data_IF_487632169993
#
_entry.id   IF_487632169993
#
_cell.length_a   1.000
_cell.length_b   1.000
_cell.length_c   1.000
_cell.angle_alpha   90.00
_cell.angle_beta   90.00
_cell.angle_gamma   90.00
#
_symmetry.space_group_name_H-M   'P 1'
#
loop_
_entity.id
_entity.type
_entity.pdbx_description
1 polymer ?
#
# COMPACT_ATOMS: atom_id res chain seq x y z
N UNK A 1 4.42 17.59 14.43
CA UNK A 1 3.93 17.02 14.25
C UNK A 1 3.97 16.58 12.47
N UNK A 2 3.76 15.50 12.07
CA UNK A 2 4.00 15.07 10.51
C UNK A 2 3.26 13.90 10.22
N UNK A 3 2.55 14.85 9.30
CA UNK A 3 1.12 13.97 8.61
C UNK A 3 1.18 13.71 7.11
N UNK A 4 0.75 12.26 6.39
CA UNK A 4 0.44 12.19 5.16
C UNK A 4 -0.30 11.15 4.96
N UNK A 5 -1.46 11.78 4.23
CA UNK A 5 -2.68 11.16 3.32
C UNK A 5 -2.17 10.14 2.50
N UNK A 6 -2.83 8.84 2.33
CA UNK A 6 -3.12 7.79 1.14
C UNK A 6 -4.02 7.97 0.69
N UNK A 7 -4.71 7.78 -0.77
CA UNK A 7 -5.72 7.62 -0.80
C UNK A 7 -6.01 6.18 -1.48
N UNK A 8 -6.91 5.39 -1.01
CA UNK A 8 -6.90 4.22 -1.79
C UNK A 8 -7.36 4.09 -3.46
N UNK A 9 -6.96 3.32 -4.19
CA UNK A 9 -6.97 3.38 -5.35
C UNK A 9 -8.54 2.55 -5.59
N UNK A 10 -9.31 2.29 -4.84
CA UNK A 10 -10.59 2.29 -4.77
C UNK A 10 -11.49 3.74 -5.29
N UNK A 11 -10.82 4.69 -4.62
CA UNK A 11 -11.09 5.80 -4.22
C UNK A 11 -12.25 6.66 -2.94
N UNK A 12 -12.96 5.03 -2.42
CA UNK A 12 -13.90 5.53 -1.57
C UNK A 12 -13.41 5.52 0.03
N UNK A 13 -11.81 5.06 0.08
CA UNK A 13 -11.22 4.84 1.15
C UNK A 13 -9.54 5.22 1.45
N UNK A 14 -9.36 5.68 2.38
CA UNK A 14 -7.69 6.16 2.76
C UNK A 14 -7.41 5.70 4.15
N UNK A 15 -5.56 6.16 4.30
CA UNK A 15 -5.26 6.03 5.68
C UNK A 15 -4.34 7.18 5.77
N UNK A 16 -4.62 8.12 6.73
CA UNK A 16 -3.39 9.31 7.24
C UNK A 16 -2.54 8.59 8.57
N UNK A 17 -1.22 8.62 7.60
CA UNK A 17 -0.45 8.54 8.77
C UNK A 17 0.00 9.94 9.56
N UNK A 18 0.41 10.13 10.83
CA UNK A 18 0.63 11.02 11.90
C UNK A 18 1.95 10.35 12.72
N UNK A 19 2.56 11.37 13.11
CA UNK A 19 3.92 10.81 13.78
C UNK A 19 4.19 12.44 14.72
N UNK A 20 3.82 11.89 16.02
CA UNK A 20 4.17 12.76 16.79
C UNK A 20 5.69 13.00 17.38
N UNK A 21 6.32 14.39 17.55
CA UNK A 21 8.09 13.73 17.82
C UNK A 21 8.32 13.44 19.26
N UNK A 22 7.46 13.89 20.19
CA UNK A 22 7.37 12.95 21.55
C UNK A 22 7.33 11.81 21.76
N UNK A 23 6.86 10.64 20.39
CA UNK A 23 6.38 9.69 20.43
C UNK A 23 7.14 8.96 19.83
N UNK A 24 7.27 7.43 19.85
CA UNK A 24 7.61 6.51 19.25
C UNK A 24 7.27 5.90 18.58
N UNK A 25 6.25 6.40 18.39
CA UNK A 25 5.19 5.42 17.49
C UNK A 25 4.47 5.96 16.52
N UNK A 26 3.38 5.27 15.71
CA UNK A 26 3.19 5.87 14.47
C UNK A 26 1.61 5.40 14.57
N UNK A 27 1.08 6.80 13.70
CA UNK A 27 -0.05 6.35 13.96
C UNK A 27 -0.93 6.40 12.64
N UNK A 28 -2.01 4.97 12.36
CA UNK A 28 -2.46 4.71 11.15
C UNK A 28 -3.95 5.05 10.71
N UNK A 29 -4.45 5.62 10.91
CA UNK A 29 -5.55 5.89 11.01
C UNK A 29 -6.55 6.27 9.66
N UNK A 30 -7.66 5.05 9.85
CA UNK A 30 -8.36 4.51 8.36
C UNK A 30 -9.78 5.37 8.21
N UNK A 31 -9.97 6.25 6.75
CA UNK A 31 -10.70 6.77 6.64
C UNK A 31 -11.72 6.47 5.16
N UNK A 32 -13.18 6.95 5.19
CA UNK A 32 -13.61 6.99 4.17
C UNK A 32 -14.02 7.87 3.72
N UNK A 33 -14.24 8.33 2.45
CA UNK A 33 -15.26 9.30 2.02
C UNK A 33 -16.30 9.23 2.21
N UNK A 34 -17.03 10.42 2.69
CA UNK A 34 -18.57 9.96 3.27
C UNK A 34 -19.49 10.09 1.72
N UNK A 35 -20.80 10.38 1.31
CA UNK A 35 -21.97 9.67 3.12
C UNK A 35 -22.82 9.09 2.63
N UNK A 36 -23.15 7.63 2.92
CA UNK A 36 -24.34 7.02 3.09
C UNK A 36 -23.99 5.50 3.56
N UNK A 37 -24.98 5.06 4.41
CA UNK A 37 -24.60 3.89 5.19
C UNK A 37 -24.67 2.54 4.85
N UNK A 38 -23.17 2.07 5.11
CA UNK A 38 -22.99 0.61 5.03
C UNK A 38 -23.53 -0.30 5.08
N UNK A 39 -24.89 -0.91 4.18
CA UNK A 39 -25.33 -1.99 4.59
C UNK A 39 -25.05 -3.06 5.46
N UNK A 40 -24.99 -2.78 6.05
CA UNK A 40 -23.77 -3.94 6.78
C UNK A 40 -25.11 -5.26 6.50
N UNK A 41 -24.14 -6.98 6.47
CA UNK A 41 -24.80 -7.67 6.22
C UNK A 41 -25.24 -8.37 7.73
N UNK A 42 -26.00 -8.93 7.53
CA UNK A 42 -26.80 -9.75 8.91
C UNK A 42 -25.55 -10.02 9.87
N UNK A 43 -24.84 -10.37 9.36
CA UNK A 43 -23.30 -11.27 9.88
C UNK A 43 -22.43 -10.11 10.01
N UNK A 44 -22.45 -8.91 9.75
CA UNK A 44 -21.52 -8.22 10.24
C UNK A 44 -22.22 -7.44 11.08
N UNK A 45 -23.65 -7.52 11.29
CA UNK A 45 -24.07 -6.62 12.45
C UNK A 45 -23.86 -7.34 13.25
N UNK A 46 -24.37 -8.63 13.79
CA UNK A 46 -24.07 -9.70 14.96
C UNK A 46 -22.85 -9.62 15.19
N UNK A 47 -21.66 -9.79 14.56
CA UNK A 47 -20.19 -9.55 14.71
C UNK A 47 -20.26 -8.62 15.55
N UNK A 48 -20.27 -7.19 15.17
CA UNK A 48 -20.21 -6.00 15.41
C UNK A 48 -20.93 -5.91 17.17
N UNK A 49 -22.13 -6.47 17.09
CA UNK A 49 -22.54 -6.35 18.31
C UNK A 49 -21.44 -7.65 19.35
N UNK A 50 -21.49 -8.70 19.20
CA UNK A 50 -20.55 -9.65 19.81
C UNK A 50 -19.41 -8.59 19.89
N UNK A 51 -18.48 -7.98 19.25
CA UNK A 51 -17.30 -7.51 19.60
C UNK A 51 -17.65 -5.96 20.72
N UNK A 52 -18.74 -5.12 20.45
CA UNK A 52 -19.02 -4.37 20.99
C UNK A 52 -19.02 -5.15 22.68
N UNK A 53 -19.84 -5.95 22.69
CA UNK A 53 -20.47 -6.44 24.21
C UNK A 53 -19.66 -7.19 24.73
N UNK A 54 -18.52 -7.70 24.25
CA UNK A 54 -17.82 -8.97 24.74
C UNK A 54 -16.23 -8.55 24.80
N UNK A 55 -16.16 -7.09 23.44
CA UNK A 55 -14.28 -6.40 23.59
C UNK A 55 -14.95 -5.30 24.15
N UNK A 56 -15.62 -4.38 24.43
CA UNK A 56 -15.55 -2.89 24.78
C UNK A 56 -15.74 -2.31 23.46
N UNK A 57 -14.88 -2.39 22.36
CA UNK A 57 -15.10 -1.38 21.53
C UNK A 57 -15.10 -2.34 19.77
N UNK A 58 -15.74 -1.36 18.75
CA UNK A 58 -16.24 -2.33 17.50
C UNK A 58 -14.84 -1.76 16.48
N UNK A 59 -13.76 -1.38 16.85
CA UNK A 59 -12.47 -0.75 16.40
C UNK A 59 -12.46 0.28 16.38
N UNK A 60 -11.28 0.65 17.39
CA UNK A 60 -11.09 2.58 16.92
C UNK A 60 -10.16 2.66 15.65
N UNK A 61 -10.71 3.45 14.97
CA UNK A 61 -9.87 3.29 13.34
C UNK A 61 -8.83 3.63 13.11
N UNK A 62 -7.89 3.60 14.17
CA UNK A 62 -6.12 3.83 14.32
C UNK A 62 -5.33 2.56 14.80
N UNK A 63 -4.44 1.94 13.89
CA UNK A 63 -3.45 1.11 14.21
C UNK A 63 -2.41 1.63 14.63
N UNK A 64 -2.03 1.31 15.96
CA UNK A 64 -0.52 2.22 15.90
C UNK A 64 0.82 1.48 16.29
N UNK A 65 2.02 1.60 15.29
CA UNK A 65 2.88 0.81 15.53
C UNK A 65 3.90 1.17 16.09
N UNK A 66 4.51 0.79 17.32
CA UNK A 66 5.86 1.06 17.37
C UNK A 66 6.58 1.43 16.54
N UNK A 67 8.14 1.69 16.73
CA UNK A 67 9.39 1.73 15.30
C UNK A 67 10.30 0.95 15.15
N UNK A 68 9.78 -0.47 15.89
CA UNK A 68 10.60 -1.54 15.31
C UNK A 68 9.61 -2.52 14.62
N UNK A 69 8.23 -2.13 14.45
CA UNK A 69 7.06 -2.84 13.73
C UNK A 69 6.70 -2.09 12.25
N UNK A 70 6.97 -0.47 12.83
CA UNK A 70 6.79 0.37 11.64
C UNK A 70 8.28 0.53 10.58
N UNK A 71 9.43 0.04 11.02
CA UNK A 71 10.23 -0.26 10.41
C UNK A 71 10.38 -1.70 9.40
N UNK A 72 10.36 -2.44 10.18
CA UNK A 72 9.78 -3.64 9.14
C UNK A 72 8.46 -3.56 8.36
N UNK A 73 7.73 -3.45 8.54
CA UNK A 73 6.79 -2.79 7.70
C UNK A 73 7.61 -1.94 6.45
N UNK A 74 8.02 -0.87 6.92
CA UNK A 74 8.86 0.10 5.56
C UNK A 74 9.88 -0.98 4.73
N UNK A 75 10.33 -1.58 5.50
CA UNK A 75 11.32 -2.85 5.02
C UNK A 75 10.71 -3.62 3.65
N UNK A 76 9.37 -4.15 3.99
CA UNK A 76 8.84 -5.28 3.41
C UNK A 76 8.44 -4.57 2.23
N UNK A 77 7.75 -3.20 2.64
CA UNK A 77 7.32 -2.80 0.99
C UNK A 77 8.32 -2.36 0.39
N UNK A 78 9.36 -1.52 0.68
CA UNK A 78 10.40 -1.11 -0.38
C UNK A 78 11.05 -2.13 -0.95
N UNK A 79 11.35 -3.53 -0.15
CA UNK A 79 11.86 -4.51 -0.90
C UNK A 79 10.69 -5.51 -2.18
N UNK A 80 9.57 -5.14 -1.56
CA UNK A 80 8.76 -5.68 -2.83
C UNK A 80 9.04 -4.65 -4.38
N UNK A 81 8.50 -3.46 -3.86
CA UNK A 81 8.80 -2.22 -4.88
C UNK A 81 10.34 -2.04 -5.76
N UNK A 82 11.21 -2.46 -5.41
CA UNK A 82 12.74 -3.11 -5.78
C UNK A 82 12.60 -4.45 -6.18
N UNK A 83 12.32 -5.09 -6.33
CA UNK A 83 12.08 -6.53 -6.92
C UNK A 83 11.04 -6.24 -8.09
N UNK A 84 10.09 -5.72 -7.98
CA UNK A 84 9.08 -5.64 -9.14
C UNK A 84 9.98 -4.30 -10.25
N UNK A 85 10.89 -3.37 -9.63
CA UNK A 85 11.61 -2.54 -10.79
C UNK A 85 12.69 -3.19 -11.29
N UNK A 86 13.10 -4.25 -10.70
CA UNK A 86 14.23 -5.34 -11.15
C UNK A 86 13.44 -5.99 -12.04
N UNK A 87 12.33 -6.48 -12.10
CA UNK A 87 11.26 -7.46 -13.11
C UNK A 87 11.51 -6.53 -14.14
N UNK A 88 11.32 -5.71 -14.33
CA UNK A 88 10.37 -4.20 -15.51
C UNK A 88 11.71 -4.19 -15.94
N UNK A 89 12.69 -3.29 -15.50
CA UNK A 89 13.84 -3.16 -16.02
C UNK A 89 14.54 -4.92 -16.68
N UNK A 90 14.42 -5.68 -16.50
CA UNK A 90 15.07 -7.10 -16.55
C UNK A 90 14.35 -7.13 -18.37
N UNK A 91 13.01 -7.26 -18.60
CA UNK A 91 12.05 -7.31 -19.36
C UNK A 91 12.06 -6.37 -20.32
N UNK A 92 12.32 -4.90 -19.99
CA UNK A 92 12.64 -3.91 -20.88
C UNK A 92 14.03 -4.12 -21.64
N UNK A 93 15.10 -4.79 -20.59
CA UNK A 93 16.80 -5.01 -21.67
C UNK A 93 16.44 -6.40 -22.36
N UNK A 94 15.49 -7.42 -22.21
CA UNK A 94 15.48 -8.42 -22.84
C UNK A 94 14.60 -8.57 -23.79
N UNK A 95 13.56 -7.44 -24.48
CA UNK A 95 12.94 -6.78 -25.22
C UNK A 95 13.90 -6.60 -26.18
N UNK A 96 14.69 -5.33 -25.41
CA UNK A 96 15.52 -4.50 -26.46
C UNK A 96 16.95 -5.73 -27.22
N UNK A 97 17.33 -6.75 -26.51
CA UNK A 97 18.15 -7.42 -27.19
C UNK A 97 17.33 -8.42 -27.96
N UNK A 98 15.97 -8.72 -27.56
CA UNK A 98 15.23 -9.46 -28.82
C UNK A 98 15.28 -8.50 -30.09
N UNK A 99 15.00 -7.51 -29.99
CA UNK A 99 14.51 -6.47 -31.35
C UNK A 99 15.77 -6.05 -31.83
N UNK A 100 17.01 -6.01 -31.14
CA UNK A 100 18.72 -5.94 -31.78
C UNK A 100 18.94 -7.01 -32.57
N UNK A 101 18.96 -8.21 -31.90
CA UNK A 101 19.23 -9.80 -32.94
C UNK A 101 18.03 -9.53 -34.10
N UNK A 102 16.79 -9.25 -34.02
CA UNK A 102 15.95 -9.12 -35.07
C UNK A 102 16.31 -7.93 -36.06
N UNK A 103 17.34 -7.13 -36.06
CA UNK A 103 18.24 -6.22 -36.97
C UNK A 103 19.11 -7.30 -38.32
N UNK A 104 18.84 -7.18 -39.34
CA UNK A 104 19.42 -8.03 -40.19
C UNK A 104 20.69 -7.13 -40.28
N UNK A 105 22.34 -7.46 -40.76
CA UNK A 105 23.15 -7.21 -40.28
C UNK A 105 23.47 -6.21 -42.18
N UNK A 106 22.44 -6.04 -42.74
CA UNK A 106 22.15 -5.61 -44.19
C UNK A 106 22.32 -4.16 -44.26
N UNK A 107 21.94 -3.36 -42.71
CA UNK A 107 21.88 -1.90 -42.96
C UNK A 107 23.41 -1.48 -42.46
N UNK A 108 24.14 -1.77 -42.03
CA UNK A 108 25.86 -1.52 -42.42
C UNK A 108 26.11 -1.65 -43.57
N UNK A 109 25.95 -0.75 -44.73
CA UNK A 109 26.17 -0.56 -45.82
C UNK A 109 27.36 0.53 -45.67
N UNK A 110 28.61 0.16 -46.64
CA UNK A 110 29.90 0.83 -46.64
C UNK A 110 29.67 2.15 -47.18
N UNK A 111 30.26 2.91 -46.45
CA UNK A 111 31.29 4.34 -47.07
C UNK A 111 32.22 4.45 -46.44
#
# INVERSE_FOLDING_TARGET
MKEKFFKCDCLSEGILLTKFPEESQFYFSYWREGITPMKFSWWMRLKLCYLILLKGSHYGDQVILDKEEAEELSIWINKRLLEDRVASSRKALDSNVRKRAEVPESQYGDQ
#
